data_IF_739364640533
#
_entry.id   IF_739364640533
#
_cell.length_a   1.000
_cell.length_b   1.000
_cell.length_c   1.000
_cell.angle_alpha   90.00
_cell.angle_beta   90.00
_cell.angle_gamma   90.00
#
_symmetry.space_group_name_H-M   'P 1'
#
loop_
_entity.id
_entity.type
_entity.pdbx_description
1 polymer ?
#
# COMPACT_ATOMS: atom_id res chain seq x y z
N UNK A 1 17.34 -14.62 13.64
CA UNK A 1 16.34 -13.69 12.02
C UNK A 1 16.66 -12.98 13.18
N UNK A 2 16.60 -11.25 12.56
CA UNK A 2 16.83 -10.16 13.46
C UNK A 2 15.43 -9.78 14.09
N UNK A 3 15.27 -9.56 15.13
CA UNK A 3 14.25 -8.81 15.79
C UNK A 3 13.42 -8.14 14.73
N UNK A 4 11.79 -7.90 14.63
CA UNK A 4 11.00 -7.26 14.11
C UNK A 4 11.64 -5.63 14.61
N UNK A 5 12.00 -4.35 14.52
CA UNK A 5 11.91 -3.19 15.35
C UNK A 5 10.49 -2.74 15.59
N UNK A 6 10.32 -1.86 15.98
CA UNK A 6 9.33 -0.91 16.89
C UNK A 6 8.82 -0.15 15.88
N UNK A 7 9.48 0.31 15.32
CA UNK A 7 9.59 1.73 14.41
C UNK A 7 10.49 1.40 12.93
N UNK A 8 9.45 2.12 12.15
CA UNK A 8 10.34 1.77 10.55
C UNK A 8 10.91 3.22 10.00
N UNK A 9 11.53 2.82 8.67
CA UNK A 9 11.33 4.15 7.92
C UNK A 9 10.10 3.66 6.84
N UNK A 10 9.41 5.05 6.53
CA UNK A 10 8.37 5.11 5.45
C UNK A 10 8.25 6.61 4.77
N UNK A 11 7.86 6.33 3.54
CA UNK A 11 7.13 8.17 2.72
C UNK A 11 5.63 7.77 2.98
N UNK A 12 5.13 9.20 3.97
CA UNK A 12 4.14 9.45 4.09
C UNK A 12 3.53 10.62 3.36
N UNK A 13 2.29 10.31 2.53
CA UNK A 13 1.46 11.09 1.41
C UNK A 13 0.64 11.60 2.91
N UNK A 14 0.55 13.22 2.72
CA UNK A 14 0.08 14.20 4.20
C UNK A 14 -1.15 14.96 3.41
N UNK A 15 -0.76 14.81 2.25
CA UNK A 15 -2.18 15.17 1.23
C UNK A 15 -2.16 15.25 -0.21
N UNK A 16 -3.28 15.12 -0.64
CA UNK A 16 -3.35 15.49 -2.03
C UNK A 16 -2.33 16.92 -2.43
N UNK A 17 -1.69 16.77 -3.67
CA UNK A 17 -0.78 17.61 -4.28
C UNK A 17 0.72 17.61 -5.08
N UNK A 18 1.28 17.63 -5.30
CA UNK A 18 3.01 18.26 -5.30
C UNK A 18 3.69 16.98 -5.05
N UNK A 19 4.72 17.24 -4.86
CA UNK A 19 6.14 16.04 -3.94
C UNK A 19 6.22 16.86 -2.71
N UNK A 20 5.74 17.90 -2.50
CA UNK A 20 5.71 18.56 -1.05
C UNK A 20 4.97 18.01 -0.29
N UNK A 21 3.93 17.33 -0.39
CA UNK A 21 2.87 15.95 0.24
C UNK A 21 3.39 15.07 0.64
N UNK A 22 4.86 14.49 0.22
CA UNK A 22 5.64 13.49 0.78
C UNK A 22 6.51 13.59 1.29
N UNK A 23 6.64 13.08 2.40
CA UNK A 23 7.28 12.96 4.20
C UNK A 23 7.58 11.68 3.98
N UNK A 24 8.87 12.07 4.43
CA UNK A 24 10.09 10.77 5.12
C UNK A 24 9.62 10.79 6.41
N UNK A 25 10.30 9.73 7.22
CA UNK A 25 10.13 9.39 7.95
C UNK A 25 10.59 8.10 8.81
N UNK A 26 10.84 8.15 9.27
CA UNK A 26 12.01 6.80 10.50
C UNK A 26 11.44 6.43 11.85
N UNK A 27 10.27 7.14 12.01
CA UNK A 27 9.40 6.84 13.38
C UNK A 27 8.21 6.24 13.60
N UNK A 28 8.11 5.80 12.14
CA UNK A 28 6.82 5.09 11.94
C UNK A 28 6.82 4.14 12.42
N UNK A 29 5.64 3.24 13.23
CA UNK A 29 5.25 2.35 14.13
C UNK A 29 5.25 1.04 13.13
N UNK A 30 6.09 0.05 13.17
CA UNK A 30 5.88 -1.42 12.46
C UNK A 30 4.40 -2.07 12.84
N UNK A 31 3.67 -2.28 11.53
CA UNK A 31 2.25 -2.42 12.03
C UNK A 31 2.15 -4.11 12.25
N UNK A 32 1.13 -4.24 13.01
CA UNK A 32 0.77 -6.04 13.44
C UNK A 32 0.06 -6.65 12.47
N UNK A 33 0.41 -7.94 12.35
CA UNK A 33 -0.66 -8.75 11.07
C UNK A 33 -1.84 -9.07 12.08
N UNK A 34 -3.26 -8.73 11.60
CA UNK A 34 -4.52 -9.47 12.05
C UNK A 34 -4.42 -10.51 12.07
N UNK A 35 -5.75 -11.55 12.36
CA UNK A 35 -5.65 -13.13 12.40
C UNK A 35 -5.33 -13.58 10.50
N UNK A 36 -6.06 -13.03 9.66
CA UNK A 36 -5.22 -13.64 8.44
C UNK A 36 -4.41 -12.90 7.82
N UNK A 37 -3.58 -12.06 8.68
CA UNK A 37 -2.77 -11.29 7.44
C UNK A 37 -1.08 -11.38 7.72
N UNK A 38 0.05 -11.26 6.91
CA UNK A 38 1.11 -11.62 7.28
C UNK A 38 1.77 -10.22 7.07
N UNK A 39 2.95 -10.20 7.96
CA UNK A 39 3.67 -9.13 7.99
C UNK A 39 5.01 -8.81 7.21
N UNK A 40 5.16 -8.14 5.54
CA UNK A 40 5.97 -8.34 4.96
C UNK A 40 7.03 -7.41 5.12
N UNK A 41 8.63 -7.73 5.41
CA UNK A 41 9.47 -7.14 4.75
C UNK A 41 9.71 -6.68 3.57
N UNK A 42 9.35 -5.55 3.25
CA UNK A 42 9.56 -5.18 2.09
C UNK A 42 10.98 -5.37 1.56
N UNK A 43 11.46 -5.76 0.26
CA UNK A 43 12.79 -5.79 -0.35
C UNK A 43 12.72 -4.64 -1.20
N UNK A 44 11.30 -4.65 -1.52
CA UNK A 44 11.46 -3.55 -3.53
C UNK A 44 9.77 -3.42 -3.55
N UNK A 45 9.40 -1.80 -3.40
CA UNK A 45 8.26 -1.61 -3.91
C UNK A 45 8.25 -0.61 -5.44
N UNK A 46 7.82 -0.95 -6.05
CA UNK A 46 7.31 -0.46 -7.55
C UNK A 46 6.59 0.86 -7.29
N UNK A 47 6.98 1.62 -8.52
CA UNK A 47 6.70 3.33 -8.69
C UNK A 47 5.20 3.24 -9.78
N UNK A 48 4.32 2.96 -9.38
CA UNK A 48 2.77 2.89 -10.36
C UNK A 48 2.13 4.22 -10.47
N UNK A 49 1.42 4.17 -11.62
CA UNK A 49 0.70 5.03 -11.75
C UNK A 49 -0.67 5.41 -10.93
N UNK A 50 -0.92 4.20 -10.38
CA UNK A 50 -1.96 4.93 -9.40
C UNK A 50 -1.50 5.37 -7.73
N UNK A 51 -0.11 5.09 -7.77
CA UNK A 51 0.22 6.31 -6.83
C UNK A 51 0.43 8.00 -6.78
N UNK A 52 0.82 7.95 -8.21
CA UNK A 52 0.97 9.14 -8.83
C UNK A 52 -0.71 9.78 -9.08
N UNK A 53 -1.13 9.12 -9.43
CA UNK A 53 -2.97 9.57 -9.71
C UNK A 53 -3.66 9.91 -7.98
N UNK A 54 -3.25 8.62 -7.30
CA UNK A 54 -3.56 9.35 -5.70
C UNK A 54 -3.10 10.36 -5.31
N UNK A 55 -2.22 10.45 -5.77
CA UNK A 55 -0.99 11.28 -4.93
C UNK A 55 -1.86 12.31 -5.49
N UNK A 56 -1.71 12.80 -7.08
CA UNK A 56 -2.64 13.83 -7.42
C UNK A 56 -3.63 14.09 -7.67
N UNK A 57 -4.81 13.11 -6.57
CA UNK A 57 -6.42 13.30 -6.46
C UNK A 57 -6.74 13.17 -7.89
N UNK A 58 -6.58 12.64 -8.96
CA UNK A 58 -6.53 12.06 -10.50
C UNK A 58 -8.31 11.65 -10.30
N UNK A 59 -8.26 10.45 -9.51
CA UNK A 59 -9.42 9.69 -9.09
C UNK A 59 -10.42 10.13 -8.64
N UNK A 60 -10.23 11.53 -8.09
CA UNK A 60 -11.69 12.57 -7.50
C UNK A 60 -12.28 12.91 -8.56
N UNK A 61 -13.96 12.62 -8.34
CA UNK A 61 -15.34 13.13 -8.93
C UNK A 61 -15.21 14.07 -8.99
N UNK A 62 -14.39 14.96 -8.46
CA UNK A 62 -14.61 16.75 -9.14
C UNK A 62 -13.49 17.24 -9.81
N UNK A 63 -12.32 16.38 -10.71
CA UNK A 63 -11.88 16.29 -11.38
C UNK A 63 -12.12 16.42 -13.21
N UNK A 64 -12.56 17.00 -13.32
CA UNK A 64 -12.70 17.83 -14.77
C UNK A 64 -12.17 17.26 -15.82
N UNK A 65 -10.64 18.01 -15.22
CA UNK A 65 -9.81 18.07 -16.65
C UNK A 65 -8.62 16.69 -16.71
N UNK A 66 -8.83 15.55 -16.20
CA UNK A 66 -7.95 14.70 -16.05
C UNK A 66 -7.43 13.83 -17.22
N UNK A 67 -7.21 14.64 -18.96
CA UNK A 67 -6.56 14.39 -19.72
C UNK A 67 -5.06 15.05 -20.05
N UNK A 68 -5.42 16.37 -19.87
CA UNK A 68 -4.20 17.29 -20.15
C UNK A 68 -3.28 18.09 -18.97
N UNK A 69 -3.74 17.76 -18.11
CA UNK A 69 -2.38 18.54 -16.76
C UNK A 69 -1.21 17.94 -16.48
N UNK A 70 -0.54 18.71 -16.49
CA UNK A 70 1.02 18.70 -15.99
C UNK A 70 0.70 18.09 -14.55
N UNK A 71 0.21 17.75 -14.04
CA UNK A 71 -0.20 16.96 -12.37
C UNK A 71 0.08 17.73 -11.10
N UNK A 72 -0.41 19.57 -12.12
CA UNK A 72 -0.46 20.43 -10.61
C UNK A 72 -1.94 20.95 -10.98
N UNK A 73 -2.40 20.19 -9.93
CA UNK A 73 -3.93 20.93 -9.84
C UNK A 73 -3.55 20.91 -8.30
N UNK A 74 -3.66 22.58 -8.34
CA UNK A 74 -3.84 23.48 -7.35
C UNK A 74 -5.11 23.53 -6.99
N UNK A 75 -5.46 23.15 -5.67
CA UNK A 75 -6.08 23.43 -4.59
C UNK A 75 -7.60 22.43 -5.09
N UNK A 76 -7.55 21.44 -5.15
CA UNK A 76 -8.99 20.83 -4.95
C UNK A 76 -8.85 20.58 -3.57
N UNK A 77 -9.74 21.37 -2.68
CA UNK A 77 -9.61 21.02 -1.31
C UNK A 77 -10.76 19.85 -1.17
N UNK A 78 -10.20 18.52 -0.58
CA UNK A 78 -10.30 17.42 -0.52
C UNK A 78 -11.75 16.84 -0.43
N UNK A 79 -12.68 16.54 -1.61
CA UNK A 79 -13.79 16.12 -1.93
C UNK A 79 -13.57 14.25 -1.35
N UNK A 80 -13.79 13.88 0.18
CA UNK A 80 -13.64 12.82 0.28
C UNK A 80 -13.34 11.76 -0.52
N UNK A 81 -12.86 11.61 -1.80
CA UNK A 81 -13.31 10.46 -2.75
C UNK A 81 -12.28 10.03 -3.79
N UNK A 82 -11.32 10.66 -3.14
CA UNK A 82 -9.87 10.53 -3.98
C UNK A 82 -8.91 8.84 -3.74
N UNK A 83 -10.13 7.82 -3.74
CA UNK A 83 -9.08 6.68 -3.65
C UNK A 83 -9.99 5.75 -5.45
N UNK A 84 -9.20 4.75 -5.37
CA UNK A 84 -9.81 3.48 -6.76
C UNK A 84 -10.98 3.00 -6.77
N UNK A 85 -10.47 3.04 -5.07
CA UNK A 85 -12.27 1.99 -4.76
C UNK A 85 -13.81 2.73 -4.36
N UNK A 86 -13.18 4.52 -4.31
CA UNK A 86 -13.99 5.02 -4.32
C UNK A 86 -14.62 5.36 -2.76
N UNK A 87 -13.72 5.09 -1.77
CA UNK A 87 -13.52 5.59 -0.50
C UNK A 87 -12.67 7.12 -0.25
N UNK A 88 -13.32 7.27 0.96
CA UNK A 88 -11.84 9.08 0.85
C UNK A 88 -10.79 8.72 1.49
N UNK A 89 -9.98 9.13 0.75
CA UNK A 89 -8.63 8.82 1.32
C UNK A 89 -8.43 9.93 2.07
N UNK A 90 -7.45 8.46 3.61
CA UNK A 90 -7.34 9.41 4.65
C UNK A 90 -5.70 9.42 4.83
N UNK A 91 -5.36 10.73 5.43
CA UNK A 91 -4.22 10.77 5.47
C UNK A 91 -3.59 11.17 7.24
N UNK A 92 -2.62 10.43 7.41
CA UNK A 92 -1.41 10.27 6.36
C UNK A 92 -1.29 8.96 5.48
N UNK A 93 -1.05 8.75 4.87
CA UNK A 93 -1.33 7.36 4.00
C UNK A 93 0.35 7.18 3.47
N UNK A 94 0.70 5.88 3.76
CA UNK A 94 2.02 5.06 2.91
C UNK A 94 1.55 4.82 1.81
N UNK A 95 2.04 5.15 0.65
CA UNK A 95 1.84 4.37 -1.16
C UNK A 95 2.24 3.12 -1.07
N UNK A 96 2.34 3.07 -2.91
CA UNK A 96 3.41 1.99 -2.71
C UNK A 96 2.50 0.75 -3.31
N UNK A 97 2.28 1.08 -4.39
CA UNK A 97 0.79 -0.33 -4.78
C UNK A 97 1.35 -1.64 -4.99
N UNK A 98 2.93 -1.56 -5.80
CA UNK A 98 3.86 -2.97 -6.18
C UNK A 98 4.76 -3.28 -4.96
N UNK A 99 4.37 -4.27 -4.58
CA UNK A 99 5.02 -4.67 -3.76
C UNK A 99 5.79 -6.51 -3.82
N UNK A 100 6.90 -6.10 -3.59
CA UNK A 100 8.04 -7.57 -3.47
C UNK A 100 8.68 -7.96 -2.31
N UNK A 101 8.67 -8.93 -0.95
CA UNK A 101 9.21 -8.72 0.09
C UNK A 101 9.33 -10.19 0.29
N UNK A 102 9.63 -10.58 1.95
CA UNK A 102 9.62 -11.44 2.60
C UNK A 102 9.23 -11.72 4.25
N UNK A 103 7.69 -12.45 3.88
CA UNK A 103 7.04 -12.81 4.81
C UNK A 103 7.90 -12.85 6.64
N UNK A 104 7.75 -11.73 7.54
CA UNK A 104 8.69 -11.88 8.58
C UNK A 104 7.88 -12.29 10.16
N UNK A 105 6.21 -12.35 10.05
CA UNK A 105 5.56 -12.54 10.95
C UNK A 105 4.51 -13.05 10.47
N UNK A 106 3.24 -13.79 11.11
CA UNK A 106 1.61 -14.51 10.72
C UNK A 106 0.67 -14.19 11.91
N UNK A 107 -0.11 -13.86 11.27
CA UNK A 107 -1.09 -13.76 12.52
C UNK A 107 -1.96 -15.07 12.59
N UNK A 108 -2.44 -14.89 13.38
CA UNK A 108 -2.72 -16.53 14.40
C UNK A 108 -3.79 -17.30 13.46
N UNK A 109 -4.05 -16.98 12.51
CA UNK A 109 -5.00 -17.38 11.81
C UNK A 109 -4.01 -18.02 10.76
N UNK A 110 -3.11 -17.57 10.41
CA UNK A 110 -2.08 -18.56 9.40
C UNK A 110 -1.31 -19.17 9.82
N UNK A 111 -0.65 -20.01 8.38
CA UNK A 111 0.28 -21.41 9.16
C UNK A 111 1.73 -20.53 9.25
N UNK A 112 2.30 -20.86 10.31
CA UNK A 112 3.71 -20.04 10.57
C UNK A 112 4.79 -20.42 9.55
N UNK A 113 4.50 -21.91 8.95
CA UNK A 113 5.57 -21.82 7.95
C UNK A 113 5.29 -20.94 6.90
N UNK A 114 4.98 -19.88 6.50
CA UNK A 114 4.82 -19.06 5.53
C UNK A 114 5.84 -17.92 5.82
N UNK A 115 6.67 -18.22 7.14
CA UNK A 115 7.48 -16.75 7.78
C UNK A 115 8.74 -17.44 7.15
N UNK A 116 9.65 -16.20 6.10
CA UNK A 116 10.76 -16.63 5.18
C UNK A 116 10.56 -17.13 3.90
N UNK A 117 9.17 -17.09 3.13
CA UNK A 117 8.62 -16.99 1.94
C UNK A 117 9.04 -15.47 1.02
N UNK A 118 9.33 -15.27 0.10
CA UNK A 118 9.81 -14.42 -0.44
C UNK A 118 8.27 -14.53 -1.33
N UNK A 119 7.83 -12.90 -1.27
CA UNK A 119 6.10 -12.92 -2.10
C UNK A 119 6.11 -11.67 -3.29
N UNK A 120 5.17 -11.88 -3.89
CA UNK A 120 4.71 -10.43 -4.56
C UNK A 120 3.13 -10.40 -3.58
N UNK A 121 2.66 -9.26 -3.55
CA UNK A 121 1.64 -8.93 -3.39
C UNK A 121 0.61 -8.70 -4.49
N UNK A 122 -0.69 -9.32 -4.40
CA UNK A 122 -1.26 -8.70 -5.18
C UNK A 122 -2.57 -7.52 -4.56
N UNK A 123 -2.16 -6.03 -4.99
CA UNK A 123 -2.85 -5.19 -4.33
C UNK A 123 -4.20 -4.73 -4.52
N UNK A 124 -4.90 -5.82 -4.88
CA UNK A 124 -6.65 -5.65 -5.21
C UNK A 124 -6.86 -6.33 -4.06
N UNK A 125 -6.74 -6.00 -2.81
CA UNK A 125 -7.45 -6.74 -1.98
C UNK A 125 -8.84 -6.97 -1.89
N UNK A 126 -9.16 -8.14 -1.57
CA UNK A 126 -10.83 -8.51 -1.40
C UNK A 126 -10.99 -9.57 -0.96
N UNK A 127 -12.39 -9.47 -0.40
CA UNK A 127 -12.50 -11.01 0.78
C UNK A 127 -13.02 -12.14 0.10
N UNK A 128 -12.26 -13.33 0.05
CA UNK A 128 -13.08 -14.74 -0.66
C UNK A 128 -14.39 -15.07 -0.79
N UNK A 129 -14.96 -14.74 0.62
CA UNK A 129 -15.97 -15.05 0.75
C UNK A 129 -17.35 -14.28 0.24
N UNK A 130 -16.96 -12.88 0.22
CA UNK A 130 -18.15 -11.58 -0.09
C UNK A 130 -17.61 -10.79 -1.25
N UNK A 131 -17.38 -11.39 -2.49
CA UNK A 131 -17.46 -10.82 -3.62
C UNK A 131 -18.71 -10.07 -4.14
N UNK A 132 -18.36 -9.01 -3.72
CA UNK A 132 -18.86 -7.66 -4.00
C UNK A 132 -18.50 -6.88 -4.85
N UNK A 133 -18.64 -6.72 -6.20
CA UNK A 133 -18.29 -6.33 -7.10
C UNK A 133 -18.08 -4.34 -6.87
N UNK A 134 -16.94 -4.13 -7.16
CA UNK A 134 -16.70 -2.85 -6.46
C UNK A 134 -16.48 -2.28 -5.16
N UNK A 135 -16.18 -3.66 -4.01
CA UNK A 135 -15.93 -3.35 -2.92
C UNK A 135 -14.40 -3.91 -2.90
N UNK A 136 -13.39 -3.26 -3.70
CA UNK A 136 -11.57 -3.63 -3.35
C UNK A 136 -10.98 -2.86 -2.26
N UNK A 137 -10.38 -3.40 -1.44
CA UNK A 137 -9.19 -1.83 -0.73
C UNK A 137 -8.24 -2.34 -1.44
N UNK A 138 -7.45 -1.27 -2.10
CA UNK A 138 -6.30 -1.26 -2.79
C UNK A 138 -4.85 -1.03 -1.68
N UNK A 139 -4.22 -1.87 -1.88
CA UNK A 139 -2.69 -1.81 -0.90
C UNK A 139 -2.20 -0.09 -1.91
N UNK A 140 -1.90 0.74 -0.25
CA UNK A 140 -1.06 2.27 -0.79
C UNK A 140 -2.33 3.19 -1.11
N UNK A 141 -3.70 2.26 -0.65
CA UNK A 141 -5.01 3.75 -1.11
C UNK A 141 -5.41 3.74 -0.08
N UNK A 142 -6.87 2.53 -0.24
CA UNK A 142 -7.29 2.20 1.17
C UNK A 142 -6.49 2.01 2.58
N UNK A 143 -6.10 1.10 2.06
CA UNK A 143 -4.74 0.71 3.37
C UNK A 143 -3.33 1.20 3.32
N UNK A 144 -2.52 1.34 3.89
CA UNK A 144 -1.24 1.41 3.85
C UNK A 144 -0.41 0.41 2.77
N UNK A 145 0.79 1.19 1.95
CA UNK A 145 1.55 0.41 1.12
C UNK A 145 2.81 0.15 1.40
N UNK A 146 3.52 -0.16 0.22
CA UNK A 146 5.12 -0.66 0.22
C UNK A 146 6.18 0.64 0.08
N UNK A 147 5.86 1.74 0.28
CA UNK A 147 6.90 2.70 0.34
C UNK A 147 6.96 3.16 2.11
N UNK A 148 7.10 1.39 2.49
CA UNK A 148 7.87 1.91 3.85
C UNK A 148 9.20 0.32 3.78
N UNK A 149 9.82 0.39 5.25
CA UNK A 149 10.40 -1.09 5.32
C UNK A 149 9.57 -2.48 5.72
N UNK A 150 8.43 -2.31 6.13
CA UNK A 150 7.38 -2.84 6.81
C UNK A 150 6.15 -2.53 5.82
N UNK A 151 4.99 -3.83 5.36
CA UNK A 151 3.85 -3.66 4.89
C UNK A 151 3.13 -4.94 5.75
N UNK A 152 1.88 -4.99 5.93
CA UNK A 152 0.81 -5.88 5.81
C UNK A 152 0.29 -6.09 4.46
N UNK A 153 -0.26 -7.53 4.71
CA UNK A 153 -1.42 -7.63 3.59
C UNK A 153 -2.06 -9.05 4.51
N UNK A 154 -3.25 -9.63 3.58
CA UNK A 154 -4.23 -10.53 3.96
C UNK A 154 -3.34 -11.54 3.32
N UNK A 155 -3.14 -12.94 3.83
CA UNK A 155 -2.37 -13.71 3.70
C UNK A 155 -2.39 -14.77 2.13
N UNK A 156 -3.80 -14.55 2.13
CA UNK A 156 -4.23 -15.00 0.66
C UNK A 156 -3.65 -14.02 -0.91
N UNK A 157 -3.50 -12.95 -0.24
CA UNK A 157 -2.80 -11.79 -1.70
C UNK A 157 -1.35 -11.78 -1.22
N UNK A 158 -0.44 -12.48 -0.58
CA UNK A 158 0.89 -12.70 -1.01
C UNK A 158 1.17 -13.88 -0.94
N UNK A 159 1.32 -13.84 -2.72
CA UNK A 159 1.52 -14.53 -3.56
C UNK A 159 3.14 -15.36 -2.85
N UNK A 160 3.41 -17.01 -2.64
CA UNK A 160 4.73 -16.97 -2.87
C UNK A 160 5.62 -17.18 -4.17
N UNK A 161 6.77 -16.99 -4.64
CA UNK A 161 7.45 -16.93 -5.52
C UNK A 161 8.75 -17.48 -5.53
N UNK A 162 8.90 -17.86 -6.63
CA UNK A 162 10.44 -19.34 -6.58
C UNK A 162 10.96 -18.62 -8.04
N UNK A 163 11.67 -17.71 -8.11
CA UNK A 163 12.48 -17.30 -9.68
C UNK A 163 13.43 -16.58 -8.80
N UNK A 164 14.45 -16.63 -9.80
CA UNK A 164 16.06 -16.42 -9.74
C UNK A 164 16.19 -15.04 -10.02
N UNK A 165 15.36 -14.28 -10.15
CA UNK A 165 15.03 -12.90 -10.68
C UNK A 165 15.39 -12.41 -8.95
N UNK A 166 16.56 -10.95 -8.91
CA UNK A 166 16.61 -10.43 -7.40
C UNK A 166 15.27 -9.56 -7.22
N UNK A 167 15.27 -8.84 -6.23
CA UNK A 167 14.02 -8.27 -5.93
C UNK A 167 13.86 -7.07 -6.08
N UNK A 168 14.89 -6.98 -7.09
CA UNK A 168 14.34 -5.21 -7.92
C UNK A 168 15.44 -5.43 -9.18
#
# INVERSE_FOLDING_TARGET
MSSIPETMAAVLLTGHGGFDKLEYREDVTVPQPKMVEVLIRVLAAGINNTDINTRTAWYSKTNEGATEGDGSTTGAEASGDGTWGGAALRFPRIQGIDVCGRIVAVGSGVDSSRVGERVLVDPCLREPLQWKPFQAHFLGSECDGGFAQYCVSPAIHAHKIECPLTDA
#
